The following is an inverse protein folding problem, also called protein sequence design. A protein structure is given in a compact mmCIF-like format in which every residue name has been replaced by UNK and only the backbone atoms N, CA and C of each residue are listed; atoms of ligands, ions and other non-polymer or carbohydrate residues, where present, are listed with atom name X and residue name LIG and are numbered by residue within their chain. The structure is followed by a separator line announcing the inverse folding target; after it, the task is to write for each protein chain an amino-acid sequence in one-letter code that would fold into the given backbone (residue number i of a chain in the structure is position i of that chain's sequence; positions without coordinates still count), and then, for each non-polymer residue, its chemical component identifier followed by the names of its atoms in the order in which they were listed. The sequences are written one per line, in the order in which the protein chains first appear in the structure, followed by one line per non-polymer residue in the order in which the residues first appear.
data_IF_424221527790
#
_entry.id   IF_424221527790
#
_cell.length_a   1.000
_cell.length_b   1.000
_cell.length_c   1.000
_cell.angle_alpha   90.00
_cell.angle_beta   90.00
_cell.angle_gamma   90.00
#
_symmetry.space_group_name_H-M   'P 1'
#
loop_
_entity.id
_entity.type
_entity.pdbx_description
1 polymer ?
#
# COMPACT_ATOMS: atom_id res chain seq x y z
N UNK A 1 4.15 -1.37 -1.28
CA UNK A 1 3.65 0.04 -1.48
C UNK A 1 3.65 0.15 -3.04
N UNK A 2 2.42 0.45 -3.48
CA UNK A 2 2.68 0.81 -5.21
C UNK A 2 2.19 2.36 -5.54
N UNK A 3 1.18 3.27 -4.50
CA UNK A 3 1.81 4.38 -4.96
C UNK A 3 2.83 5.23 -4.98
N UNK A 4 3.31 5.97 -5.96
CA UNK A 4 4.76 6.54 -6.17
C UNK A 4 4.65 7.82 -5.32
N UNK A 5 4.03 8.35 -4.33
CA UNK A 5 4.11 9.36 -3.87
C UNK A 5 4.83 8.64 -1.98
N UNK A 6 4.09 7.17 -1.90
CA UNK A 6 4.50 6.38 -0.69
C UNK A 6 5.98 5.82 -1.23
N UNK A 7 6.43 5.47 -2.15
CA UNK A 7 7.68 5.00 -2.41
C UNK A 7 9.04 5.86 -2.52
N UNK A 8 8.42 6.86 -2.64
CA UNK A 8 9.53 8.06 -3.15
C UNK A 8 9.42 8.81 -1.43
N UNK A 9 8.57 9.15 -0.50
CA UNK A 9 8.68 9.13 0.84
C UNK A 9 9.78 7.88 1.43
N UNK A 10 9.43 6.69 1.43
CA UNK A 10 10.01 5.90 2.16
C UNK A 10 11.78 5.92 1.53
N UNK A 11 11.89 6.08 0.09
CA UNK A 11 13.54 6.84 -0.72
C UNK A 11 14.03 8.09 0.01
N UNK A 12 12.92 8.69 0.86
CA UNK A 12 13.79 9.64 1.19
C UNK A 12 14.14 9.48 2.81
N UNK A 13 13.05 8.27 3.39
CA UNK A 13 13.32 8.18 4.85
C UNK A 13 14.69 7.09 4.88
N UNK A 14 14.70 6.50 3.94
CA UNK A 14 15.98 5.56 3.89
C UNK A 14 17.13 6.27 3.29
N UNK A 15 17.21 7.79 3.25
CA UNK A 15 18.36 8.90 2.79
C UNK A 15 18.41 8.59 1.57
N UNK A 16 18.61 7.83 0.64
CA UNK A 16 18.05 7.94 -0.98
C UNK A 16 17.55 8.69 -1.87
N UNK A 17 17.49 10.04 -1.62
CA UNK A 17 16.33 10.74 -2.42
C UNK A 17 16.23 10.48 -3.75
N UNK A 18 14.81 10.62 -4.34
CA UNK A 18 15.35 10.56 -5.88
C UNK A 18 16.23 11.28 -6.79
N UNK A 19 17.25 10.86 -7.18
CA UNK A 19 18.46 11.30 -8.17
C UNK A 19 19.43 11.97 -6.82
N UNK A 20 19.42 11.80 -6.06
CA UNK A 20 19.77 12.28 -4.72
C UNK A 20 19.42 13.67 -4.26
N UNK A 21 18.17 14.40 -4.65
CA UNK A 21 17.62 15.65 -4.33
C UNK A 21 16.60 15.49 -3.52
N UNK A 22 16.90 16.61 -2.01
CA UNK A 22 15.86 16.32 -1.52
C UNK A 22 14.95 16.66 -1.59
N UNK A 23 14.94 17.98 -2.48
CA UNK A 23 13.63 18.94 -2.90
C UNK A 23 12.78 18.09 -3.54
N UNK A 24 13.21 16.85 -4.17
CA UNK A 24 12.31 15.85 -5.00
C UNK A 24 11.05 14.78 -3.75
N UNK A 25 11.50 14.89 -2.27
CA UNK A 25 11.05 14.19 -1.49
C UNK A 25 9.66 15.13 -1.34
N UNK A 26 8.65 14.22 -1.39
CA UNK A 26 7.07 14.60 -1.40
C UNK A 26 6.92 15.38 -0.08
N UNK A 27 6.35 16.21 0.54
CA UNK A 27 5.55 17.13 2.02
C UNK A 27 4.65 16.21 2.85
N UNK A 28 3.91 15.57 1.70
CA UNK A 28 3.08 14.77 2.28
C UNK A 28 2.47 13.35 2.08
N UNK A 29 2.69 12.33 3.59
CA UNK A 29 1.58 10.94 2.82
C UNK A 29 0.52 11.28 2.21
N UNK A 30 0.22 10.47 0.48
CA UNK A 30 -0.69 10.13 0.32
C UNK A 30 -1.38 8.79 0.34
N UNK A 31 -0.84 8.02 1.48
CA UNK A 31 -2.25 6.92 1.84
C UNK A 31 -1.54 6.47 3.51
N UNK A 32 -2.65 6.19 3.92
CA UNK A 32 -2.17 5.35 5.32
C UNK A 32 -3.50 3.75 5.54
N UNK A 33 -2.73 2.96 6.11
CA UNK A 33 -3.43 2.23 6.05
C UNK A 33 -4.18 2.01 7.36
N UNK A 34 -5.70 1.84 7.30
CA UNK A 34 -6.27 2.09 9.20
C UNK A 34 -7.01 0.57 9.28
N UNK A 35 -6.99 0.08 10.42
CA UNK A 35 -7.52 -0.75 11.03
C UNK A 35 -9.01 -0.43 11.40
N UNK A 36 -9.71 -1.46 10.39
CA UNK A 36 -11.31 -1.38 10.66
C UNK A 36 -11.51 -3.10 11.04
N UNK A 37 -12.69 -2.45 12.43
CA UNK A 37 -13.27 -3.66 12.91
C UNK A 37 -14.90 -4.31 11.36
N UNK A 38 -14.22 -5.65 11.31
CA UNK A 38 -15.36 -6.44 10.67
C UNK A 38 -16.61 -6.97 11.72
N UNK A 39 -17.67 -7.05 11.54
CA UNK A 39 -18.82 -8.11 12.25
C UNK A 39 -18.13 -9.66 12.72
N UNK A 40 -17.43 -10.07 11.90
CA UNK A 40 -16.82 -11.05 12.11
C UNK A 40 -15.50 -11.51 13.47
N UNK A 41 -15.41 -10.09 13.74
CA UNK A 41 -14.47 -10.09 14.56
C UNK A 41 -12.96 -9.78 14.36
N UNK A 42 -12.92 -9.47 12.72
CA UNK A 42 -11.66 -9.76 12.66
C UNK A 42 -11.11 -8.06 12.07
N UNK A 43 -10.07 -8.12 12.37
CA UNK A 43 -9.59 -6.25 12.44
C UNK A 43 -8.66 -7.13 10.88
N UNK A 44 -9.47 -5.98 9.92
CA UNK A 44 -8.63 -5.45 8.85
C UNK A 44 -8.04 -4.33 8.17
N UNK A 45 -7.04 -4.14 7.63
CA UNK A 45 -6.30 -2.74 7.57
C UNK A 45 -6.90 -1.93 5.91
N UNK A 46 -7.47 -1.08 5.80
CA UNK A 46 -8.10 -0.22 4.93
C UNK A 46 -7.36 0.58 4.36
N UNK A 47 -6.73 1.15 3.00
CA UNK A 47 -6.38 1.90 2.55
C UNK A 47 -6.99 3.64 3.15
N UNK A 48 -6.71 4.11 3.12
CA UNK A 48 -7.38 5.63 3.61
C UNK A 48 -6.83 6.40 2.85
N UNK A 49 -6.94 7.32 1.91
CA UNK A 49 -6.60 8.61 0.97
C UNK A 49 -6.17 9.53 1.79
N UNK A 50 -5.19 10.82 2.03
CA UNK A 50 -4.70 11.74 2.42
C UNK A 50 -4.50 13.08 1.74
N UNK A 51 -3.83 14.04 2.07
CA UNK A 51 -3.74 15.32 1.31
C UNK A 51 -2.54 14.85 0.22
N UNK A 52 -1.53 14.28 0.66
CA UNK A 52 -0.39 13.96 -0.02
C UNK A 52 -1.03 13.03 -1.17
N UNK A 53 -2.36 12.60 -2.03
CA UNK A 53 -2.63 12.01 -2.94
C UNK A 53 -2.64 13.22 -4.33
N UNK A 54 -1.77 12.64 -5.38
CA UNK A 54 -1.81 13.70 -6.62
C UNK A 54 -2.91 12.61 -7.58
N UNK A 55 -3.56 12.10 -7.69
CA UNK A 55 -4.29 11.51 -8.76
C UNK A 55 -3.92 10.51 -9.53
N UNK A 56 -2.79 10.15 -9.31
CA UNK A 56 -1.85 8.71 -9.77
C UNK A 56 -3.04 7.37 -10.13
N UNK A 57 -4.03 7.40 -9.54
CA UNK A 57 -4.95 6.14 -10.54
C UNK A 57 -4.23 4.94 -9.75
N UNK A 58 -2.95 4.86 -9.10
CA UNK A 58 -2.30 3.20 -8.92
C UNK A 58 -2.80 2.60 -7.66
N UNK A 59 -3.68 3.26 -6.82
CA UNK A 59 -4.07 2.51 -5.84
C UNK A 59 -5.53 1.68 -6.38
N UNK A 60 -6.21 2.74 -7.05
CA UNK A 60 -7.29 2.11 -7.96
C UNK A 60 -7.02 0.96 -8.71
N UNK A 61 -5.67 0.85 -9.39
CA UNK A 61 -5.58 -0.16 -10.08
C UNK A 61 -5.31 -1.06 -9.68
N UNK A 62 -4.75 -1.27 -8.52
CA UNK A 62 -3.82 -2.43 -7.57
C UNK A 62 -4.80 -2.86 -6.76
N UNK A 63 -5.64 -2.28 -6.39
CA UNK A 63 -7.00 -2.51 -5.18
C UNK A 63 -8.00 -3.47 -5.93
N UNK A 64 -7.69 -4.66 -5.52
CA UNK A 64 -8.96 -6.03 -6.07
C UNK A 64 -10.04 -5.62 -6.46
N UNK A 65 -10.94 -5.93 -7.41
CA UNK A 65 -12.00 -5.54 -7.70
C UNK A 65 -12.96 -6.76 -6.54
N UNK A 66 -14.30 -6.56 -6.25
CA UNK A 66 -15.21 -7.07 -5.27
C UNK A 66 -15.89 -7.22 -6.83
N UNK A 67 -16.50 -9.09 -6.59
CA UNK A 67 -15.43 -9.99 -6.14
C UNK A 67 -14.00 -10.60 -6.50
N UNK A 68 -13.22 -10.93 -5.48
CA UNK A 68 -11.70 -11.05 -6.12
C UNK A 68 -11.79 -12.08 -6.58
N UNK A 69 -11.30 -12.13 -8.40
CA UNK A 69 -11.35 -13.05 -9.37
C UNK A 69 -10.87 -14.15 -9.44
N UNK A 70 -9.46 -14.23 -7.92
CA UNK A 70 -8.48 -15.02 -7.51
C UNK A 70 -8.48 -15.43 -6.24
N UNK A 71 -8.62 -16.79 -6.14
CA UNK A 71 -8.70 -17.26 -4.48
C UNK A 71 -7.66 -18.13 -4.49
N UNK A 72 -6.57 -17.51 -3.61
CA UNK A 72 -5.49 -18.76 -2.87
C UNK A 72 -6.03 -19.57 -1.79
N UNK A 73 -6.65 -20.74 -1.72
CA UNK A 73 -6.65 -21.18 -0.44
C UNK A 73 -5.42 -21.90 0.63
N UNK A 74 -5.24 -20.84 1.27
CA UNK A 74 -3.83 -21.20 2.23
C UNK A 74 -3.85 -22.59 3.04
N UNK A 75 -4.97 -23.08 3.23
CA UNK A 75 -4.97 -24.43 4.37
C UNK A 75 -4.58 -26.06 2.83
N UNK A 76 -3.71 -25.79 2.06
CA UNK A 76 -3.21 -26.62 1.08
C UNK A 76 -1.58 -26.21 1.06
N UNK A 77 -0.98 -25.75 2.13
CA UNK A 77 0.57 -26.20 2.12
C UNK A 77 1.60 -27.35 2.00
N UNK A 78 1.31 -27.65 0.19
CA UNK A 78 2.31 -28.56 -0.20
C UNK A 78 4.10 -28.20 0.21
N UNK A 79 4.24 -28.40 1.50
CA UNK A 79 5.17 -28.76 1.43
C UNK A 79 6.49 -27.61 0.91
N UNK A 80 6.84 -26.38 1.51
CA UNK A 80 8.26 -25.63 0.82
C UNK A 80 8.22 -25.74 2.17
N UNK A 81 9.12 -26.15 3.13
CA UNK A 81 10.13 -26.15 3.82
C UNK A 81 11.72 -25.67 3.57
N UNK A 82 11.97 -24.53 4.26
CA UNK A 82 13.21 -24.08 4.09
C UNK A 82 14.56 -25.02 4.03
#
# INVERSE_FOLDING_TARGET
RQCPIEIRIAQCDAGTPPSGDERQCPPHHAIELQAVASEDGVTRMLPVILDGCVGCGVCEMICPVEPTVIVIDSSDSRGMSA
#
